data_IF_222843528441
#
_entry.id   IF_222843528441
#
_cell.length_a   1.000
_cell.length_b   1.000
_cell.length_c   1.000
_cell.angle_alpha   90.00
_cell.angle_beta   90.00
_cell.angle_gamma   90.00
#
_symmetry.space_group_name_H-M   'P 1'
#
loop_
_entity.id
_entity.type
_entity.pdbx_description
1 polymer ?
#
# COMPACT_ATOMS: atom_id res chain seq x y z
N UNK A 1 16.08 -22.60 12.05
CA UNK A 1 16.44 -23.28 10.23
C UNK A 1 14.76 -22.85 10.75
N UNK A 2 14.47 -21.90 9.88
CA UNK A 2 13.43 -21.71 9.64
C UNK A 2 12.42 -22.61 8.11
N UNK A 3 11.13 -22.93 8.31
CA UNK A 3 9.96 -23.56 7.16
C UNK A 3 9.29 -22.59 6.53
N UNK A 4 8.90 -22.95 5.49
CA UNK A 4 8.27 -22.07 4.53
C UNK A 4 7.12 -23.08 4.16
N UNK A 5 6.00 -21.45 3.07
CA UNK A 5 4.63 -22.57 2.60
C UNK A 5 4.48 -21.71 1.15
N UNK A 6 4.10 -22.41 0.54
CA UNK A 6 3.16 -21.64 -0.61
C UNK A 6 2.24 -20.93 -0.15
N UNK A 7 2.08 -19.98 -0.36
CA UNK A 7 0.84 -19.04 -0.43
C UNK A 7 -0.28 -18.98 -1.99
N UNK A 8 -1.57 -18.70 -2.31
CA UNK A 8 -1.69 -18.93 -3.76
C UNK A 8 -3.10 -17.96 -3.80
N UNK A 9 -3.01 -17.42 -4.79
CA UNK A 9 -4.05 -16.25 -4.99
C UNK A 9 -4.71 -15.94 -6.13
N UNK A 10 -5.89 -16.07 -6.57
CA UNK A 10 -6.06 -15.73 -7.89
C UNK A 10 -6.78 -13.95 -7.86
N UNK A 11 -6.14 -13.65 -8.59
CA UNK A 11 -6.54 -12.10 -8.89
C UNK A 11 -7.72 -12.62 -10.30
N UNK A 12 -8.35 -11.75 -9.97
CA UNK A 12 -9.73 -11.68 -11.06
C UNK A 12 -10.25 -10.24 -11.61
N UNK A 13 -10.51 -9.90 -12.85
CA UNK A 13 -10.94 -8.23 -13.04
C UNK A 13 -12.05 -8.01 -12.48
N UNK A 14 -12.55 -6.60 -12.65
CA UNK A 14 -12.95 -6.05 -12.06
C UNK A 14 -14.84 -6.92 -13.01
N UNK A 15 -15.26 -7.91 -13.58
CA UNK A 15 -15.89 -8.47 -14.22
C UNK A 15 -15.82 -9.89 -13.19
N UNK A 16 -15.16 -10.09 -12.66
CA UNK A 16 -15.23 -11.55 -11.42
C UNK A 16 -14.78 -12.70 -12.74
N UNK A 17 -14.15 -12.10 -13.85
CA UNK A 17 -13.07 -13.27 -14.53
C UNK A 17 -11.47 -13.84 -14.22
N UNK A 18 -10.56 -14.68 -14.58
CA UNK A 18 -9.51 -14.75 -13.70
C UNK A 18 -8.91 -13.75 -14.51
N UNK A 19 -7.76 -13.17 -13.95
CA UNK A 19 -6.77 -12.22 -14.42
C UNK A 19 -5.57 -13.28 -14.68
N UNK A 20 -5.45 -13.72 -13.06
CA UNK A 20 -4.12 -14.29 -13.20
C UNK A 20 -4.09 -15.22 -11.78
N UNK A 21 -3.25 -16.68 -11.70
CA UNK A 21 -3.27 -17.10 -10.57
C UNK A 21 -2.03 -16.55 -10.27
N UNK A 22 -1.52 -16.35 -8.94
CA UNK A 22 -0.37 -15.75 -8.35
C UNK A 22 -0.22 -17.02 -7.33
N UNK A 23 1.09 -17.62 -6.87
CA UNK A 23 2.06 -18.29 -6.13
C UNK A 23 3.09 -17.68 -5.36
N UNK A 24 3.32 -17.50 -4.07
CA UNK A 24 4.31 -17.07 -3.35
C UNK A 24 4.93 -17.55 -2.71
N UNK A 25 6.12 -17.75 -2.36
CA UNK A 25 6.74 -18.44 -1.24
C UNK A 25 6.89 -18.01 -0.42
N UNK A 26 6.90 -18.24 0.79
CA UNK A 26 6.59 -17.55 2.28
C UNK A 26 7.33 -17.82 3.12
N UNK A 27 8.27 -17.18 4.08
CA UNK A 27 8.97 -17.94 5.10
C UNK A 27 8.26 -18.08 6.19
N UNK A 28 8.34 -18.84 7.02
CA UNK A 28 7.73 -18.67 8.69
C UNK A 28 8.23 -17.68 9.56
N UNK A 29 8.54 -16.61 9.52
CA UNK A 29 9.22 -15.83 10.04
C UNK A 29 8.58 -15.32 11.13
N UNK A 30 7.68 -16.05 11.32
CA UNK A 30 7.08 -15.93 13.10
C UNK A 30 8.10 -16.85 14.38
N UNK A 31 8.61 -17.75 13.50
CA UNK A 31 10.18 -18.78 13.84
C UNK A 31 11.30 -18.03 14.18
N UNK A 32 11.46 -16.59 13.53
CA UNK A 32 12.81 -15.86 14.16
C UNK A 32 13.13 -15.39 15.22
N UNK A 33 14.27 -15.34 15.34
CA UNK A 33 14.93 -14.83 16.44
C UNK A 33 15.24 -13.38 16.40
N UNK A 34 15.14 -12.82 17.13
CA UNK A 34 15.88 -11.20 17.25
C UNK A 34 17.01 -11.41 18.36
N UNK A 35 18.61 -10.72 17.61
CA UNK A 35 19.67 -10.97 18.05
C UNK A 35 20.39 -12.08 16.81
N UNK A 36 19.60 -13.20 16.60
CA UNK A 36 20.30 -14.49 15.52
C UNK A 36 19.95 -13.90 14.10
N UNK A 37 18.28 -14.00 14.11
CA UNK A 37 17.58 -14.20 12.57
C UNK A 37 17.22 -12.73 11.71
N UNK A 38 17.69 -11.62 13.15
CA UNK A 38 17.54 -10.48 12.78
C UNK A 38 17.85 -9.33 13.97
N UNK A 39 18.45 -8.14 13.65
CA UNK A 39 18.52 -7.41 14.38
C UNK A 39 17.23 -6.04 14.71
N UNK A 40 17.13 -5.60 13.27
CA UNK A 40 16.24 -4.66 13.37
C UNK A 40 15.46 -4.96 12.21
N UNK A 41 13.79 -4.36 12.26
CA UNK A 41 12.66 -4.45 11.36
C UNK A 41 11.86 -3.57 11.02
N UNK A 42 12.05 -2.60 11.39
CA UNK A 42 11.44 -1.38 11.45
C UNK A 42 11.93 -0.95 9.91
N UNK A 43 10.60 -0.31 9.56
CA UNK A 43 10.39 0.18 7.82
C UNK A 43 9.67 1.73 8.99
N UNK A 44 10.30 3.19 7.88
CA UNK A 44 9.46 4.11 7.25
C UNK A 44 8.18 3.47 6.82
N UNK A 45 6.85 4.18 6.94
CA UNK A 45 6.32 4.27 5.96
C UNK A 45 5.15 5.85 5.54
N UNK A 46 5.13 6.23 4.29
CA UNK A 46 5.11 7.69 4.22
C UNK A 46 3.51 7.63 4.81
N UNK A 47 3.36 9.12 5.68
CA UNK A 47 2.43 9.68 5.93
C UNK A 47 1.00 10.06 5.43
N UNK A 48 -0.01 9.69 5.90
CA UNK A 48 -0.97 10.36 5.00
C UNK A 48 -1.07 11.31 4.47
N UNK A 49 -0.64 12.40 5.60
CA UNK A 49 -0.66 13.83 5.85
C UNK A 49 0.52 14.12 4.82
N UNK A 50 1.19 13.88 4.42
CA UNK A 50 2.27 14.01 3.53
C UNK A 50 2.42 13.68 2.44
N UNK A 51 1.43 12.48 2.16
CA UNK A 51 0.37 12.14 1.03
C UNK A 51 -0.11 13.27 0.22
N UNK A 52 -1.08 13.87 1.37
CA UNK A 52 -1.84 15.16 1.23
C UNK A 52 -0.68 16.42 0.64
N UNK A 53 -0.41 16.69 1.49
CA UNK A 53 0.38 17.70 1.34
C UNK A 53 1.14 17.90 -0.38
N UNK A 54 1.56 16.80 -0.90
CA UNK A 54 2.35 16.20 -2.23
C UNK A 54 0.54 16.76 -3.27
N UNK A 55 0.05 16.36 -2.47
CA UNK A 55 -1.05 16.39 -3.81
C UNK A 55 -1.48 17.92 -3.90
N UNK A 56 -1.54 18.46 -3.18
CA UNK A 56 -2.38 20.05 -2.57
C UNK A 56 -0.83 20.53 -3.76
N UNK A 57 0.47 20.47 -3.20
CA UNK A 57 1.58 20.55 -4.54
C UNK A 57 1.37 20.21 -5.64
N UNK A 58 1.28 19.56 -6.11
CA UNK A 58 0.33 19.04 -6.91
C UNK A 58 -0.67 19.54 -8.01
N UNK A 59 -1.55 19.91 -7.35
CA UNK A 59 -2.75 20.74 -7.92
C UNK A 59 -1.99 22.36 -8.11
N UNK A 60 -1.38 22.59 -7.00
CA UNK A 60 -1.13 24.17 -6.86
C UNK A 60 -0.19 24.31 -8.07
N UNK A 61 1.19 23.68 -8.40
CA UNK A 61 2.00 23.80 -9.76
C UNK A 61 2.03 23.19 -10.53
N UNK A 62 0.47 22.52 -10.63
CA UNK A 62 -0.09 21.83 -11.81
C UNK A 62 1.16 20.37 -12.21
N UNK A 63 1.85 20.02 -11.56
CA UNK A 63 2.55 19.25 -11.66
C UNK A 63 2.13 18.32 -12.21
N UNK A 64 2.92 16.98 -12.83
CA UNK A 64 2.87 15.95 -13.33
C UNK A 64 2.46 14.79 -12.53
N UNK A 65 1.96 13.46 -12.65
CA UNK A 65 0.97 13.03 -11.15
C UNK A 65 1.18 11.47 -11.62
N UNK A 66 2.62 10.28 -11.94
CA UNK A 66 2.39 9.25 -12.95
C UNK A 66 2.81 8.26 -11.50
N UNK A 67 2.14 7.03 -11.84
CA UNK A 67 2.63 6.08 -10.80
C UNK A 67 3.21 4.93 -11.47
N UNK A 68 3.99 3.98 -10.58
CA UNK A 68 4.13 3.01 -10.71
C UNK A 68 4.45 1.71 -9.88
N UNK A 69 4.58 0.76 -10.14
CA UNK A 69 4.47 -0.74 -9.35
C UNK A 69 5.44 -1.26 -9.12
N UNK A 70 6.34 -1.72 -8.67
CA UNK A 70 7.26 -2.62 -8.43
C UNK A 70 7.23 -3.85 -8.44
N UNK A 71 7.71 -4.97 -9.30
CA UNK A 71 6.90 -6.32 -9.44
C UNK A 71 8.16 -6.75 -7.90
N UNK A 72 7.46 -7.61 -6.98
CA UNK A 72 8.19 -8.57 -5.81
C UNK A 72 8.84 -7.35 -4.84
N UNK A 73 8.83 -6.55 -4.62
CA UNK A 73 9.27 -5.20 -4.09
C UNK A 73 10.76 -6.25 -2.95
N UNK A 74 9.53 -6.95 -2.25
CA UNK A 74 10.21 -8.07 -1.07
C UNK A 74 11.60 -8.76 -1.46
N UNK A 75 11.90 -8.77 -2.97
CA UNK A 75 12.64 -10.28 -3.28
C UNK A 75 13.93 -9.34 -3.82
N UNK A 76 13.64 -7.35 -3.90
CA UNK A 76 15.26 -7.04 -4.36
C UNK A 76 15.88 -6.52 -3.21
N UNK A 77 15.08 -6.59 -1.72
CA UNK A 77 16.34 -6.71 -1.04
C UNK A 77 17.40 -7.64 -0.32
N UNK A 78 18.20 -7.19 -0.03
CA UNK A 78 19.49 -8.10 0.17
C UNK A 78 19.67 -8.42 1.69
N UNK A 79 19.94 -9.68 1.73
CA UNK A 79 19.77 -9.93 3.58
C UNK A 79 21.47 -9.68 3.47
N UNK A 80 21.49 -9.20 5.12
CA UNK A 80 22.73 -8.87 5.73
C UNK A 80 23.01 -10.53 6.26
N UNK A 81 21.59 -11.19 6.92
CA UNK A 81 21.82 -11.89 8.05
C UNK A 81 22.24 -13.53 6.88
N UNK A 82 22.53 -14.52 7.69
CA UNK A 82 23.19 -15.55 7.23
C UNK A 82 21.58 -16.18 7.60
N UNK A 83 20.32 -16.40 6.86
CA UNK A 83 19.33 -17.19 6.97
C UNK A 83 19.35 -18.54 6.17
N UNK A 84 18.82 -19.63 6.97
CA UNK A 84 18.32 -20.84 6.58
C UNK A 84 17.25 -21.27 6.53
N UNK A 85 16.47 -21.83 5.38
CA UNK A 85 15.01 -21.87 5.17
C UNK A 85 15.40 -23.65 4.74
N UNK A 86 14.53 -24.28 5.16
CA UNK A 86 13.72 -26.04 4.82
C UNK A 86 13.48 -25.65 2.90
N UNK A 87 13.95 -26.75 2.41
CA UNK A 87 13.42 -26.78 1.36
C UNK A 87 12.17 -26.63 0.86
N UNK A 88 11.44 -25.76 -0.23
CA UNK A 88 10.32 -25.49 -0.46
C UNK A 88 9.55 -26.63 -1.19
N UNK A 89 8.61 -27.18 -0.42
CA UNK A 89 7.21 -28.01 -0.60
C UNK A 89 6.92 -28.51 -2.55
N UNK A 90 7.42 -29.37 -2.80
CA UNK A 90 7.79 -29.29 -4.23
C UNK A 90 9.19 -29.79 -5.11
N UNK A 91 10.02 -29.00 -4.25
CA UNK A 91 11.24 -28.57 -4.73
C UNK A 91 12.40 -29.25 -3.67
N UNK A 92 11.94 -30.15 -2.91
CA UNK A 92 13.11 -30.93 -2.00
C UNK A 92 14.03 -32.34 -2.64
N UNK A 93 15.31 -31.87 -2.83
CA UNK A 93 15.50 -33.10 -3.68
C UNK A 93 16.31 -34.12 -3.18
N UNK A 94 16.17 -35.25 -3.65
CA UNK A 94 15.83 -36.73 -3.45
C UNK A 94 17.49 -37.23 -3.24
N UNK A 95 17.61 -37.32 -1.67
CA UNK A 95 18.84 -37.96 -1.42
C UNK A 95 19.20 -37.04 -0.85
N UNK A 96 18.86 -35.43 -0.41
CA UNK A 96 19.06 -34.52 0.24
C UNK A 96 18.19 -33.89 0.74
N UNK A 97 17.29 -34.53 1.23
CA UNK A 97 16.04 -34.20 2.03
C UNK A 97 16.54 -33.28 3.52
N UNK A 98 17.68 -33.47 3.95
CA UNK A 98 18.50 -33.04 5.29
C UNK A 98 19.34 -31.75 4.72
N UNK A 99 19.04 -31.45 3.62
CA UNK A 99 19.96 -29.78 2.90
C UNK A 99 19.17 -28.75 3.12
N UNK A 100 19.33 -27.18 3.52
CA UNK A 100 18.62 -26.43 3.48
C UNK A 100 18.87 -25.32 2.49
N UNK A 101 18.41 -24.49 2.31
CA UNK A 101 18.53 -23.34 1.43
C UNK A 101 18.92 -22.08 1.70
N UNK A 102 20.23 -21.62 2.23
CA UNK A 102 20.51 -19.64 2.94
C UNK A 102 20.15 -18.60 1.35
N UNK A 103 19.26 -18.27 2.19
CA UNK A 103 18.74 -17.17 1.34
C UNK A 103 19.93 -16.38 1.30
N UNK A 104 19.48 -15.61 -0.06
CA UNK A 104 20.44 -14.35 -0.67
C UNK A 104 20.17 -12.97 -0.89
N UNK A 105 18.50 -13.41 -0.51
CA UNK A 105 17.50 -12.36 -0.90
C UNK A 105 16.33 -12.34 0.14
N UNK A 106 15.69 -11.35 0.11
CA UNK A 106 14.77 -11.34 1.55
C UNK A 106 13.73 -11.97 0.64
N UNK A 107 12.82 -12.56 1.21
CA UNK A 107 11.64 -13.05 0.72
C UNK A 107 10.72 -12.47 1.46
N UNK A 108 8.79 -13.00 1.27
CA UNK A 108 7.97 -12.94 1.88
C UNK A 108 7.49 -13.84 3.10
N UNK A 109 7.14 -13.12 3.99
CA UNK A 109 7.17 -13.76 5.32
C UNK A 109 8.54 -13.44 6.53
N UNK A 110 9.55 -13.56 5.99
CA UNK A 110 10.83 -12.92 6.64
C UNK A 110 10.57 -11.22 7.95
N UNK A 111 10.65 -11.45 9.02
CA UNK A 111 10.38 -9.90 9.63
C UNK A 111 11.12 -8.90 8.98
N UNK A 112 12.26 -8.97 8.47
CA UNK A 112 13.07 -7.71 7.97
C UNK A 112 12.45 -7.15 6.87
N UNK A 113 11.96 -8.24 5.89
CA UNK A 113 12.12 -8.34 4.64
C UNK A 113 11.38 -7.15 3.46
N UNK A 114 10.78 -5.93 4.57
CA UNK A 114 10.48 -4.78 4.12
C UNK A 114 11.24 -3.60 4.11
N UNK A 115 11.62 -4.13 5.46
CA UNK A 115 13.33 -3.19 5.78
C UNK A 115 14.38 -2.99 4.70
N UNK A 116 14.35 -4.47 4.27
CA UNK A 116 15.79 -4.74 3.83
C UNK A 116 15.23 -4.31 2.09
N UNK A 117 13.87 -4.39 1.53
CA UNK A 117 13.25 -3.42 0.13
C UNK A 117 13.84 -2.28 0.60
N UNK A 118 13.20 -1.74 1.21
CA UNK A 118 13.50 -0.11 1.53
C UNK A 118 14.67 0.60 1.09
N UNK A 119 15.98 0.17 2.28
CA UNK A 119 17.31 0.19 2.38
C UNK A 119 17.59 0.02 0.83
N UNK A 120 17.15 -1.34 0.29
CA UNK A 120 18.01 -1.02 -1.16
C UNK A 120 17.20 -0.49 -1.94
N UNK A 121 15.58 0.33 -1.86
CA UNK A 121 15.38 0.98 -2.71
C UNK A 121 16.12 3.23 -2.31
N UNK A 122 16.35 2.92 -1.11
CA UNK A 122 16.93 4.24 -0.87
C UNK A 122 18.43 4.16 -1.23
N UNK A 123 18.76 2.90 -1.26
CA UNK A 123 20.41 3.04 -1.99
C UNK A 123 20.39 3.77 -3.12
N UNK A 124 19.78 2.83 -4.04
CA UNK A 124 19.63 3.12 -5.57
C UNK A 124 19.51 4.41 -5.72
N UNK A 125 18.08 4.94 -5.25
CA UNK A 125 17.49 6.60 -5.17
C UNK A 125 17.81 8.13 -4.92
N UNK A 126 19.33 7.63 -3.80
CA UNK A 126 19.96 8.51 -3.30
C UNK A 126 21.29 8.31 -4.34
N UNK A 127 21.61 7.48 -4.80
CA UNK A 127 22.97 7.67 -5.87
C UNK A 127 22.63 8.26 -7.28
N UNK A 128 21.13 8.10 -7.13
CA UNK A 128 20.36 8.65 -8.38
C UNK A 128 20.34 10.90 -8.58
N UNK A 129 20.66 10.93 -6.98
CA UNK A 129 20.98 12.32 -6.56
C UNK A 129 19.50 12.60 -6.15
N UNK A 130 18.19 11.76 -5.78
CA UNK A 130 17.09 12.41 -5.20
C UNK A 130 17.74 12.65 -3.56
N UNK A 131 17.21 13.35 -2.77
CA UNK A 131 17.40 13.83 -1.43
C UNK A 131 15.98 13.57 -0.57
N UNK A 132 16.20 12.42 0.03
CA UNK A 132 15.07 11.88 1.19
C UNK A 132 14.78 12.99 2.30
N UNK A 133 13.47 13.26 2.03
CA UNK A 133 12.70 13.94 3.61
C UNK A 133 13.00 13.83 4.62
N UNK A 134 13.26 14.51 5.77
CA UNK A 134 13.69 14.30 7.03
C UNK A 134 12.59 13.97 7.71
N UNK A 135 11.29 14.41 7.39
CA UNK A 135 9.95 14.42 8.20
C UNK A 135 9.58 13.08 7.62
N UNK A 136 9.61 12.71 6.40
CA UNK A 136 9.04 11.69 5.85
C UNK A 136 9.59 11.05 5.05
N UNK A 137 10.97 10.00 5.60
CA UNK A 137 11.98 8.93 4.77
C UNK A 137 11.28 8.14 3.82
N UNK A 138 10.09 7.88 3.58
CA UNK A 138 9.34 7.26 2.07
C UNK A 138 8.73 8.47 0.67
N UNK A 139 9.71 9.71 1.54
CA UNK A 139 9.28 10.97 0.58
C UNK A 139 10.74 11.69 -0.15
N UNK A 140 11.48 11.48 -1.40
CA UNK A 140 12.37 12.26 -2.04
C UNK A 140 12.26 13.21 -3.01
N UNK A 141 13.34 13.81 -2.85
CA UNK A 141 13.33 14.77 -3.62
C UNK A 141 14.40 15.25 -4.91
N UNK A 142 14.49 15.41 -5.95
CA UNK A 142 15.58 15.83 -6.64
C UNK A 142 15.44 17.08 -7.74
N UNK A 143 15.80 17.81 -7.53
CA UNK A 143 16.32 19.05 -8.45
C UNK A 143 17.21 19.35 -9.14
N UNK A 144 17.02 20.03 -10.29
CA UNK A 144 17.68 20.18 -11.38
C UNK A 144 17.26 21.47 -12.35
N UNK A 145 17.98 21.98 -11.76
CA UNK A 145 18.10 23.71 -12.04
C UNK A 145 16.66 24.42 -11.47
N UNK A 146 16.00 24.39 -12.42
CA UNK A 146 14.16 25.08 -12.54
C UNK A 146 13.42 24.14 -12.42
N UNK A 147 14.08 22.76 -12.79
CA UNK A 147 13.19 21.39 -12.71
C UNK A 147 12.81 20.68 -11.47
N UNK A 148 11.72 20.19 -10.70
CA UNK A 148 12.50 19.08 -9.71
C UNK A 148 11.26 17.83 -9.97
N UNK A 149 11.09 16.60 -8.96
CA UNK A 149 10.38 15.58 -9.34
C UNK A 149 10.36 15.39 -7.61
N UNK A 150 9.24 15.23 -7.06
CA UNK A 150 8.75 14.73 -5.69
C UNK A 150 8.42 12.58 -6.06
N UNK A 151 9.40 12.34 -4.93
CA UNK A 151 8.85 10.06 -5.41
C UNK A 151 8.55 10.53 -4.37
N UNK A 152 7.45 9.54 -3.89
CA UNK A 152 7.12 8.93 -2.47
C UNK A 152 6.99 7.49 -2.92
N UNK A 153 7.37 6.97 -2.10
CA UNK A 153 7.02 5.04 -1.76
C UNK A 153 6.46 5.01 -0.87
N UNK A 154 5.68 4.01 -1.01
CA UNK A 154 4.87 2.88 -0.60
C UNK A 154 4.73 1.60 -0.79
N UNK A 155 5.73 0.84 -0.17
CA UNK A 155 5.84 -0.39 -0.31
C UNK A 155 6.32 -0.91 -1.38
N UNK A 156 5.18 -1.59 -2.49
CA UNK A 156 5.17 -1.70 -3.75
C UNK A 156 4.79 -0.60 -4.71
N UNK A 157 4.22 0.30 -4.63
CA UNK A 157 3.45 1.55 -5.24
C UNK A 157 4.71 2.59 -5.16
N UNK A 158 4.96 3.67 -6.46
CA UNK A 158 5.44 4.72 -6.25
C UNK A 158 4.79 5.61 -6.83
N UNK A 159 4.53 6.92 -6.62
CA UNK A 159 4.08 8.21 -7.27
C UNK A 159 5.40 8.91 -7.15
N UNK A 160 5.15 9.61 -8.81
CA UNK A 160 6.16 10.63 -9.05
C UNK A 160 5.36 11.61 -9.72
N UNK A 161 5.39 13.17 -8.82
CA UNK A 161 5.21 14.37 -9.09
C UNK A 161 6.37 15.25 -9.56
N UNK A 162 6.16 15.19 -10.73
CA UNK A 162 7.31 16.13 -11.45
C UNK A 162 6.89 17.20 -12.16
N UNK A 163 7.67 18.63 -12.30
CA UNK A 163 7.52 19.84 -13.13
C UNK A 163 7.59 19.52 -14.35
N UNK A 164 8.47 18.75 -15.09
CA UNK A 164 9.03 18.30 -16.30
C UNK A 164 8.98 17.06 -16.70
N UNK A 165 8.50 16.57 -18.19
CA UNK A 165 8.30 15.57 -18.50
C UNK A 165 9.17 14.79 -18.74
N UNK A 166 10.35 15.46 -19.00
CA UNK A 166 11.72 14.65 -19.31
C UNK A 166 12.28 14.05 -18.12
N UNK A 167 12.59 15.17 -16.97
CA UNK A 167 12.55 14.56 -15.54
C UNK A 167 12.45 13.26 -15.35
N UNK A 168 10.60 13.31 -15.76
CA UNK A 168 10.19 12.49 -15.23
C UNK A 168 10.82 11.53 -15.77
N UNK A 169 10.18 11.21 -17.45
CA UNK A 169 10.89 9.98 -18.17
C UNK A 169 12.13 9.85 -17.67
N UNK A 170 12.93 10.42 -17.32
CA UNK A 170 14.23 10.12 -16.81
C UNK A 170 14.30 9.19 -15.69
N UNK A 171 13.72 9.51 -14.62
CA UNK A 171 12.99 9.10 -13.51
C UNK A 171 12.65 7.53 -13.94
N UNK A 172 11.53 7.14 -14.32
CA UNK A 172 11.08 5.98 -14.76
C UNK A 172 11.99 5.26 -15.48
N UNK A 173 12.85 5.87 -16.59
CA UNK A 173 13.54 5.22 -17.18
C UNK A 173 14.34 4.63 -16.19
N UNK A 174 15.13 5.36 -14.88
CA UNK A 174 15.92 4.49 -14.39
C UNK A 174 15.45 3.48 -13.38
N UNK A 175 14.21 3.61 -13.18
CA UNK A 175 13.37 2.82 -11.66
C UNK A 175 13.51 1.80 -12.64
N UNK A 176 13.13 1.59 -13.42
CA UNK A 176 13.36 0.11 -14.80
C UNK A 176 14.01 -0.28 -14.89
N UNK A 177 15.45 0.76 -15.22
CA UNK A 177 16.75 -0.55 -14.85
C UNK A 177 17.11 -0.97 -14.04
N UNK A 178 16.64 -0.26 -12.62
CA UNK A 178 17.05 -0.84 -11.21
C UNK A 178 16.15 -2.03 -10.93
N UNK A 179 15.04 -1.78 -11.19
CA UNK A 179 13.82 -2.92 -10.82
C UNK A 179 13.11 -3.19 -11.92
N UNK A 180 12.15 -4.78 -11.23
CA UNK A 180 11.30 -4.63 -12.20
C UNK A 180 10.01 -3.97 -12.17
N UNK A 181 10.03 -2.76 -12.95
CA UNK A 181 8.56 -2.35 -12.92
C UNK A 181 7.38 -2.39 -13.60
N UNK A 182 6.17 -1.39 -13.62
CA UNK A 182 4.82 -1.65 -13.97
C UNK A 182 5.06 -0.61 -14.30
N UNK A 183 4.88 0.28 -14.92
CA UNK A 183 4.58 2.17 -15.67
C UNK A 183 2.98 1.73 -15.50
N UNK A 184 2.51 2.44 -14.73
CA UNK A 184 0.48 2.56 -14.57
C UNK A 184 0.41 3.85 -15.58
N UNK A 185 1.37 5.19 -15.90
CA UNK A 185 0.39 6.31 -16.57
C UNK A 185 0.63 7.18 -15.28
N UNK A 186 -0.47 7.81 -15.75
CA UNK A 186 -1.47 9.22 -15.41
C UNK A 186 -1.82 8.01 -14.07
N UNK A 187 -1.62 8.99 -12.59
CA UNK A 187 -2.16 8.44 -11.26
C UNK A 187 -3.43 8.54 -11.38
N UNK A 188 -4.52 7.17 -11.20
CA UNK A 188 -5.81 7.37 -11.07
C UNK A 188 -6.43 7.16 -9.95
N UNK A 189 -5.09 6.21 -8.96
CA UNK A 189 -5.51 5.54 -7.99
C UNK A 189 -4.38 5.39 -6.92
N UNK A 190 -4.43 6.12 -5.65
CA UNK A 190 -3.78 6.05 -4.92
C UNK A 190 -3.75 5.34 -3.16
N UNK A 191 -3.26 4.52 -3.16
CA UNK A 191 -3.66 3.70 -2.24
C UNK A 191 -4.89 3.47 -1.61
N UNK A 192 -5.61 3.34 -2.47
CA UNK A 192 -7.03 3.03 -2.58
C UNK A 192 -7.99 4.22 -2.74
N UNK A 193 -7.41 5.20 -2.76
CA UNK A 193 -8.10 6.48 -3.15
C UNK A 193 -7.94 6.97 -4.38
N UNK A 194 -9.18 7.59 -5.33
CA UNK A 194 -9.74 7.70 -6.52
C UNK A 194 -9.12 9.17 -6.85
N UNK A 195 -8.13 9.11 -7.95
CA UNK A 195 -8.00 10.53 -7.82
C UNK A 195 -8.61 10.99 -9.17
N UNK A 196 -9.24 12.31 -9.23
CA UNK A 196 -9.67 13.06 -9.84
C UNK A 196 -9.43 14.48 -10.31
N UNK A 197 -8.48 14.79 -11.54
CA UNK A 197 -7.99 15.92 -12.01
C UNK A 197 -8.89 16.42 -12.88
N UNK A 198 -8.94 18.07 -12.62
CA UNK A 198 -9.23 18.89 -13.59
C UNK A 198 -8.49 20.19 -13.58
N UNK A 199 -7.52 20.00 -14.93
CA UNK A 199 -6.25 20.92 -15.00
C UNK A 199 -7.11 22.46 -15.51
N UNK A 200 -8.28 22.67 -15.85
CA UNK A 200 -8.78 24.09 -16.38
C UNK A 200 -9.04 24.88 -15.21
N UNK A 201 -9.06 23.95 -13.79
CA UNK A 201 -9.76 24.67 -12.76
C UNK A 201 -8.67 24.54 -11.53
N UNK A 202 -7.31 24.29 -12.09
CA UNK A 202 -6.87 23.57 -11.37
C UNK A 202 -7.19 23.06 -9.26
N UNK A 203 -7.78 21.97 -10.21
CA UNK A 203 -8.72 21.40 -9.03
C UNK A 203 -7.98 19.71 -8.72
N UNK A 204 -8.22 19.03 -8.19
CA UNK A 204 -7.28 17.85 -7.58
C UNK A 204 -8.00 16.94 -6.56
N UNK A 205 -9.29 16.20 -6.77
CA UNK A 205 -9.74 15.67 -5.70
C UNK A 205 -9.10 13.95 -5.79
N UNK A 206 -9.57 13.94 -4.35
CA UNK A 206 -9.32 11.98 -3.73
C UNK A 206 -10.50 11.69 -3.13
N UNK A 207 -11.23 11.29 -3.91
CA UNK A 207 -12.40 10.41 -3.68
C UNK A 207 -12.23 8.97 -3.14
N UNK A 208 -13.61 8.83 -2.07
CA UNK A 208 -13.55 7.04 -1.56
C UNK A 208 -14.80 6.54 -2.15
N UNK A 209 -15.11 7.17 -3.61
CA UNK A 209 -16.33 6.85 -3.22
C UNK A 209 -16.69 4.72 -3.74
N UNK A 210 -15.16 4.33 -4.15
CA UNK A 210 -15.49 3.21 -4.77
C UNK A 210 -15.69 2.00 -3.25
N UNK A 211 -14.25 2.70 -2.06
CA UNK A 211 -14.15 2.22 -0.84
C UNK A 211 -16.19 2.15 -0.26
N UNK A 212 -16.69 3.30 -0.21
CA UNK A 212 -18.21 3.29 -0.14
C UNK A 212 -18.78 2.57 -0.27
N UNK A 213 -19.10 2.44 -1.57
CA UNK A 213 -20.05 1.70 -2.15
C UNK A 213 -19.87 0.35 -1.94
N UNK A 214 -18.60 0.00 -1.34
CA UNK A 214 -18.52 -1.99 -1.06
C UNK A 214 -18.62 -1.84 0.11
N UNK A 215 -18.63 -0.67 0.94
CA UNK A 215 -19.14 -1.10 2.37
C UNK A 215 -20.60 -0.99 2.19
N UNK A 216 -21.08 0.03 1.47
CA UNK A 216 -22.61 -0.39 1.55
C UNK A 216 -23.36 -1.57 0.97
N UNK A 217 -22.39 -2.09 -0.12
CA UNK A 217 -23.02 -3.67 -0.75
C UNK A 217 -22.59 -4.69 0.16
N UNK A 218 -21.41 -4.48 1.11
CA UNK A 218 -21.03 -5.53 2.37
C UNK A 218 -22.37 -5.67 2.84
N UNK A 219 -23.00 -4.96 3.33
CA UNK A 219 -23.59 -4.54 4.88
C UNK A 219 -25.11 -4.48 4.10
N UNK A 220 -25.77 -4.94 2.95
CA UNK A 220 -26.75 -4.50 1.84
C UNK A 220 -27.31 -3.46 2.70
N UNK A 221 -26.47 -2.28 2.61
CA UNK A 221 -27.11 -0.94 2.68
C UNK A 221 -27.14 -0.02 1.42
N UNK A 222 -27.04 -0.75 0.43
CA UNK A 222 -27.25 -0.07 -0.93
C UNK A 222 -28.59 0.72 -1.27
N UNK A 223 -29.87 0.84 -0.90
CA UNK A 223 -30.86 1.69 -0.45
C UNK A 223 -31.18 2.32 0.67
N UNK A 224 -29.88 2.59 1.42
CA UNK A 224 -29.97 3.48 2.63
C UNK A 224 -30.48 4.69 2.07
N UNK A 225 -30.95 5.81 2.69
CA UNK A 225 -31.18 7.09 2.39
C UNK A 225 -29.74 8.08 2.68
N UNK A 226 -28.89 8.77 2.17
CA UNK A 226 -27.83 9.88 2.51
C UNK A 226 -28.81 10.33 3.86
N UNK A 227 -27.66 10.91 4.46
CA UNK A 227 -27.83 11.52 5.43
C UNK A 227 -26.19 12.61 5.38
N UNK A 228 -26.57 14.15 5.80
CA UNK A 228 -25.39 14.91 6.07
C UNK A 228 -24.61 14.34 6.68
N UNK A 229 -24.66 13.94 8.07
CA UNK A 229 -23.35 13.26 9.08
C UNK A 229 -24.18 12.22 9.86
N UNK A 230 -23.19 11.12 9.81
CA UNK A 230 -23.10 9.45 10.27
C UNK A 230 -24.28 10.08 11.86
N UNK A 231 -24.36 10.83 12.57
CA UNK A 231 -25.01 10.89 13.71
C UNK A 231 -25.20 13.03 13.85
N UNK A 232 -26.37 12.33 14.62
CA UNK A 232 -26.75 14.31 14.08
C UNK A 232 -26.54 14.48 15.64
N UNK A 233 -26.59 15.97 15.96
CA UNK A 233 -26.66 16.66 17.26
C UNK A 233 -28.03 15.85 17.66
N UNK A 234 -27.53 15.32 18.62
CA UNK A 234 -29.26 14.62 19.35
C UNK A 234 -29.36 13.87 19.92
N UNK A 235 -28.70 12.80 18.73
CA UNK A 235 -28.73 11.60 19.57
C UNK A 235 -28.23 10.76 20.00
N UNK A 236 -28.99 10.69 21.37
CA UNK A 236 -29.23 9.29 22.26
C UNK A 236 -28.74 8.46 22.26
N UNK A 237 -27.53 8.03 22.36
CA UNK A 237 -27.68 6.14 22.60
C UNK A 237 -27.32 5.86 23.89
N UNK A 238 -28.11 4.71 24.11
CA UNK A 238 -28.46 4.03 25.39
C UNK A 238 -28.59 2.67 25.36
N UNK A 239 -28.62 1.95 26.56
CA UNK A 239 -28.87 0.56 26.59
C UNK A 239 -30.43 -0.05 25.87
N UNK A 240 -31.04 0.80 25.85
CA UNK A 240 -32.66 0.92 25.61
C UNK A 240 -32.19 0.54 24.27
N UNK A 241 -31.91 1.04 23.40
CA UNK A 241 -31.78 0.72 21.58
C UNK A 241 -30.79 -0.67 21.92
N UNK A 242 -30.30 -1.68 22.86
CA UNK A 242 -29.85 -2.64 22.72
C UNK A 242 -30.73 -3.88 22.55
N UNK A 243 -31.00 -4.97 21.86
CA UNK A 243 -31.68 -6.32 21.61
C UNK A 243 -32.23 -6.39 22.98
N UNK A 244 -33.60 -6.24 23.09
CA UNK A 244 -34.27 -6.59 24.63
C UNK A 244 -34.63 -7.98 24.51
N UNK A 245 -35.34 -8.59 23.39
CA UNK A 245 -36.25 -9.75 23.25
C UNK A 245 -35.30 -10.62 22.07
N UNK A 246 -35.74 -11.93 21.67
CA UNK A 246 -34.71 -13.23 21.35
C UNK A 246 -35.33 -12.59 19.65
N UNK A 247 -36.14 -12.16 19.22
CA UNK A 247 -36.36 -11.47 17.76
C UNK A 247 -35.26 -10.35 17.25
N UNK A 248 -35.55 -9.80 18.22
CA UNK A 248 -34.39 -8.68 17.95
C UNK A 248 -33.12 -8.64 18.30
N UNK A 249 -32.91 -9.80 19.17
CA UNK A 249 -31.27 -10.70 18.84
C UNK A 249 -31.20 -11.84 18.03
N UNK A 250 -31.78 -12.08 17.34
CA UNK A 250 -31.87 -13.19 16.09
C UNK A 250 -31.51 -12.40 15.07
N UNK A 251 -32.06 -10.81 14.61
CA UNK A 251 -32.29 -10.06 13.86
C UNK A 251 -30.96 -9.52 13.78
N UNK A 252 -29.33 -9.00 15.00
CA UNK A 252 -28.38 -8.63 14.90
C UNK A 252 -27.23 -9.66 15.01
N UNK A 253 -28.16 -11.12 14.62
CA UNK A 253 -27.06 -11.84 15.13
C UNK A 253 -26.02 -12.06 13.51
N UNK A 254 -26.56 -11.85 12.72
CA UNK A 254 -26.10 -11.89 11.35
C UNK A 254 -25.58 -10.47 10.96
N UNK A 255 -25.42 -9.48 11.84
CA UNK A 255 -24.69 -8.48 11.51
C UNK A 255 -23.56 -7.89 12.09
N UNK A 256 -22.35 -8.17 11.52
CA UNK A 256 -20.83 -8.47 12.18
C UNK A 256 -20.51 -6.69 12.74
N UNK A 257 -20.81 -6.34 13.59
CA UNK A 257 -20.74 -5.02 14.62
C UNK A 257 -19.47 -4.11 14.45
N UNK A 258 -18.21 -5.94 14.75
CA UNK A 258 -17.04 -5.04 14.83
C UNK A 258 -16.69 -4.93 13.53
N UNK A 259 -16.80 -5.72 12.73
CA UNK A 259 -16.82 -5.39 11.16
C UNK A 259 -17.39 -4.12 10.55
N UNK A 260 -18.34 -3.80 11.01
CA UNK A 260 -19.23 -2.44 10.42
C UNK A 260 -18.41 -1.66 10.44
N UNK A 261 -18.25 -1.25 12.59
CA UNK A 261 -17.46 -0.13 12.45
C UNK A 261 -15.78 -0.41 12.20
N UNK A 262 -14.88 -1.36 12.22
CA UNK A 262 -13.57 -1.24 11.36
C UNK A 262 -13.70 -0.66 9.84
N UNK A 263 -14.74 -1.09 9.58
CA UNK A 263 -14.94 -0.15 7.44
C UNK A 263 -15.03 0.97 8.26
N UNK A 264 -16.48 1.41 8.77
CA UNK A 264 -16.16 3.19 8.80
C UNK A 264 -15.30 3.96 9.25
N UNK A 265 -14.24 2.96 10.76
CA UNK A 265 -13.36 3.70 10.74
C UNK A 265 -12.08 3.90 10.01
N UNK A 266 -12.37 2.64 9.05
CA UNK A 266 -11.23 2.67 7.94
C UNK A 266 -11.73 3.88 7.02
N UNK A 267 -12.68 4.22 6.55
CA UNK A 267 -13.00 5.23 5.97
C UNK A 267 -13.07 6.49 6.45
N UNK A 268 -13.37 6.75 7.58
CA UNK A 268 -12.89 7.70 8.71
C UNK A 268 -11.69 8.61 8.36
N UNK A 269 -10.45 7.31 8.96
CA UNK A 269 -9.10 7.56 8.92
C UNK A 269 -8.40 8.05 7.79
N UNK A 270 -9.32 7.43 6.32
CA UNK A 270 -8.90 8.10 5.30
C UNK A 270 -9.07 9.03 4.59
N UNK A 271 -10.39 9.64 4.96
CA UNK A 271 -11.07 10.82 4.37
C UNK A 271 -11.05 12.04 5.41
N UNK A 272 -10.19 13.04 4.58
CA UNK A 272 -10.80 14.66 4.58
C UNK A 272 -10.90 14.36 3.07
N UNK A 273 -11.99 15.14 2.75
CA UNK A 273 -12.20 16.01 1.61
C UNK A 273 -11.14 16.96 1.77
N UNK A 274 -10.62 17.19 0.86
CA UNK A 274 -9.68 18.64 0.92
C UNK A 274 -9.93 18.47 -0.90
N UNK A 275 -10.64 19.66 -0.65
CA UNK A 275 -11.55 20.61 -2.22
C UNK A 275 -10.35 21.75 -2.04
N UNK A 276 -9.18 21.60 -2.97
CA UNK A 276 -8.55 22.91 -3.02
C UNK A 276 -9.28 23.56 -4.34
N UNK A 277 -10.00 24.51 -4.08
CA UNK A 277 -10.02 25.77 -5.19
C UNK A 277 -8.87 26.31 -4.86
N UNK A 278 -8.09 27.11 -5.96
CA UNK A 278 -7.02 27.92 -5.50
C UNK A 278 -7.58 28.53 -6.65
#
# INVERSE_FOLDING_TARGET
MLGCKWVFKTKTDASGNIERYKARLVAKGFTQRQGIDYTETFLPVSSKDSLRVVMALVAHYNLELHQMDVKTAFLNGELVEDIYMMQPPGFVEKGKEHMVCKLRKSIYGLKQASRQWYLKFDEIISDFGFVENKMDECIYLKVSGSKFIILVLYVDDILLASSDMTLLKDTKDMLSHSFEMKDLGDASYVLGLEIIRDRSRSFLELSQKAYIERVLKRFNMQKCSSGEVPIGKGDKFSKEQCPRNELEKKSMQDKPYASLVGSLMYAQDRTWFLLWEF
#
